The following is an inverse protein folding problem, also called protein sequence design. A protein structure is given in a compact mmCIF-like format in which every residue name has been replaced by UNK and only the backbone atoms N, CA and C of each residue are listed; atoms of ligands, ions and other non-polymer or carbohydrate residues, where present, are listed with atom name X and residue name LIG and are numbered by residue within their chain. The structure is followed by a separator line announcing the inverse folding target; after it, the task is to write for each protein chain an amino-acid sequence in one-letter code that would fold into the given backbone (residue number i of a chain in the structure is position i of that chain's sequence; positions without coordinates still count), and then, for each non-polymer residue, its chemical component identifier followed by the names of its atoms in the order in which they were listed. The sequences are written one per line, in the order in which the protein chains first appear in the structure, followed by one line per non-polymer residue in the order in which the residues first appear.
data_IF_110142599543
#
_entry.id   IF_110142599543
#
_cell.length_a   1.000
_cell.length_b   1.000
_cell.length_c   1.000
_cell.angle_alpha   90.00
_cell.angle_beta   90.00
_cell.angle_gamma   90.00
#
_symmetry.space_group_name_H-M   'P 1'
#
loop_
_entity.id
_entity.type
_entity.pdbx_description
1 polymer ?
#
# COMPACT_ATOMS: atom_id res chain seq x y z
N UNK A 1 -9.01 45.53 36.18
CA UNK A 1 -8.81 44.30 36.39
C UNK A 1 -10.65 43.40 35.76
N UNK A 2 -10.49 43.12 34.32
CA UNK A 2 -11.59 42.42 34.01
C UNK A 2 -11.18 41.46 33.43
N UNK A 3 -11.42 39.70 34.05
CA UNK A 3 -11.24 38.51 33.56
C UNK A 3 -12.48 38.56 32.70
N UNK A 4 -12.33 38.28 31.59
CA UNK A 4 -13.76 38.08 30.63
C UNK A 4 -14.25 36.82 30.93
N UNK A 5 -15.54 37.64 30.77
CA UNK A 5 -16.45 36.03 31.00
C UNK A 5 -16.96 35.17 30.23
N UNK A 6 -15.94 34.93 28.98
CA UNK A 6 -16.09 33.90 28.44
C UNK A 6 -15.11 32.26 28.32
N UNK A 7 -14.47 32.83 29.08
CA UNK A 7 -12.64 31.95 29.39
C UNK A 7 -13.52 31.11 30.38
N UNK A 8 -14.74 31.12 31.08
CA UNK A 8 -15.05 29.96 31.55
C UNK A 8 -16.01 28.69 30.34
N UNK A 9 -16.29 28.76 29.79
CA UNK A 9 -16.80 27.93 28.59
C UNK A 9 -15.86 26.97 27.36
N UNK A 10 -14.36 27.15 27.75
CA UNK A 10 -13.46 26.30 26.83
C UNK A 10 -12.31 26.00 27.69
N UNK A 11 -13.05 25.01 29.01
CA UNK A 11 -11.45 24.45 29.90
C UNK A 11 -11.00 24.17 29.52
N UNK A 12 -11.30 22.82 28.46
CA UNK A 12 -10.62 22.07 27.65
C UNK A 12 -9.60 22.25 26.07
N UNK A 13 -9.20 23.11 26.12
CA UNK A 13 -8.12 23.85 24.88
C UNK A 13 -6.99 24.66 25.18
N UNK A 14 -6.41 23.32 26.29
CA UNK A 14 -5.00 24.29 26.61
C UNK A 14 -4.31 24.50 24.97
N UNK A 15 -3.78 26.46 25.61
CA UNK A 15 -3.12 26.79 24.75
C UNK A 15 -1.88 26.35 24.18
N UNK A 16 -1.17 24.69 24.34
CA UNK A 16 -0.48 24.13 25.06
C UNK A 16 -0.41 22.79 24.31
N UNK A 17 -1.63 22.25 23.81
CA UNK A 17 -1.69 21.60 22.67
C UNK A 17 -1.20 21.14 21.53
N UNK A 18 -1.13 22.07 20.76
CA UNK A 18 -0.03 22.00 19.62
C UNK A 18 1.03 22.83 19.67
N UNK A 19 2.17 21.61 20.26
CA UNK A 19 3.48 21.81 20.22
C UNK A 19 3.81 20.18 20.48
N UNK A 20 3.13 19.16 19.58
CA UNK A 20 4.35 18.17 19.38
C UNK A 20 4.58 17.69 17.60
N UNK A 21 4.86 19.11 17.13
CA UNK A 21 5.20 19.47 16.07
C UNK A 21 6.72 19.25 15.99
N UNK A 22 7.70 19.09 16.68
CA UNK A 22 8.89 19.11 16.56
C UNK A 22 9.11 19.38 15.42
N UNK A 23 9.34 20.97 14.33
CA UNK A 23 9.59 20.94 12.81
C UNK A 23 11.00 20.95 12.99
N UNK A 24 11.43 19.22 12.54
CA UNK A 24 12.81 18.89 12.08
C UNK A 24 13.00 17.30 12.86
N UNK A 25 12.29 16.76 13.68
CA UNK A 25 12.23 15.40 14.77
C UNK A 25 11.31 14.17 14.59
N UNK A 26 10.00 14.62 13.33
CA UNK A 26 9.17 13.76 13.47
C UNK A 26 8.12 14.19 11.89
N UNK A 27 7.73 13.31 10.86
CA UNK A 27 6.32 13.38 10.40
C UNK A 27 5.11 12.26 10.88
N UNK A 28 4.20 13.05 11.34
CA UNK A 28 2.90 12.83 12.21
C UNK A 28 2.37 11.52 11.21
N UNK A 29 2.37 10.50 12.03
CA UNK A 29 2.24 8.99 11.17
C UNK A 29 -0.09 8.66 10.50
N UNK A 30 -0.23 10.11 11.17
CA UNK A 30 -1.71 9.63 11.29
C UNK A 30 -2.11 9.67 9.72
N UNK A 31 -2.14 8.73 8.38
CA UNK A 31 -3.21 9.24 7.00
C UNK A 31 -1.83 9.30 5.84
N UNK A 32 -0.96 8.94 5.82
CA UNK A 32 0.55 9.16 5.15
C UNK A 32 1.04 7.63 4.23
N UNK A 33 0.28 6.70 4.18
CA UNK A 33 0.57 5.47 3.76
C UNK A 33 1.57 5.41 2.82
N UNK A 34 1.50 6.87 2.14
CA UNK A 34 2.28 6.88 1.15
C UNK A 34 3.40 8.22 1.25
N UNK A 35 4.19 8.41 1.06
CA UNK A 35 5.06 9.23 1.67
C UNK A 35 5.92 10.16 0.21
N UNK A 36 6.03 11.32 -0.30
CA UNK A 36 6.72 12.14 -1.21
C UNK A 36 7.33 12.72 -0.48
N UNK A 37 9.31 12.48 -1.29
CA UNK A 37 10.07 13.58 -0.96
C UNK A 37 10.33 13.77 -1.88
N UNK A 38 10.90 15.36 -2.48
CA UNK A 38 11.67 15.78 -3.86
C UNK A 38 13.03 16.75 -3.27
N UNK A 39 14.51 16.27 -3.68
CA UNK A 39 15.61 16.79 -3.35
C UNK A 39 15.92 17.48 -5.16
N UNK A 40 16.97 17.82 -4.62
CA UNK A 40 18.00 18.09 -6.62
C UNK A 40 19.11 17.55 -6.00
N UNK A 41 19.72 16.91 -7.19
CA UNK A 41 21.40 16.26 -6.33
C UNK A 41 22.81 17.62 -7.08
N UNK A 42 23.81 17.18 -6.72
CA UNK A 42 24.94 18.17 -6.62
C UNK A 42 25.04 18.62 -8.75
N UNK A 43 24.31 17.50 -9.29
CA UNK A 43 24.02 17.72 -10.74
C UNK A 43 22.47 18.53 -10.94
N UNK A 44 21.66 18.63 -10.38
CA UNK A 44 20.63 19.37 -10.43
C UNK A 44 19.80 18.95 -11.39
N UNK A 45 19.69 17.14 -11.31
CA UNK A 45 18.92 16.02 -11.36
C UNK A 45 17.28 15.85 -10.09
N UNK A 46 16.04 15.44 -10.32
CA UNK A 46 15.09 15.82 -9.43
C UNK A 46 15.11 14.27 -8.92
N UNK A 47 15.41 14.55 -7.80
CA UNK A 47 14.94 12.76 -6.92
C UNK A 47 13.98 12.79 -6.37
N UNK A 48 13.02 11.69 -6.48
CA UNK A 48 11.54 11.89 -5.95
C UNK A 48 11.92 10.43 -5.16
N UNK A 49 11.69 10.47 -3.65
CA UNK A 49 11.79 9.04 -2.72
C UNK A 49 10.01 8.97 -2.39
N UNK A 50 9.40 7.76 -2.70
CA UNK A 50 8.83 7.45 -1.85
C UNK A 50 8.61 6.08 -1.28
N UNK A 51 7.80 6.80 0.05
CA UNK A 51 7.65 5.19 0.96
C UNK A 51 6.38 4.68 1.53
N UNK A 52 6.32 3.94 1.00
CA UNK A 52 5.07 3.10 1.29
C UNK A 52 4.80 2.43 2.62
N UNK A 53 3.89 2.73 3.58
CA UNK A 53 4.34 1.71 5.26
C UNK A 53 2.63 1.12 4.90
N UNK A 54 3.03 -0.26 5.32
CA UNK A 54 2.11 -1.35 4.61
C UNK A 54 1.87 -2.36 5.63
N UNK A 55 0.74 -2.42 6.28
CA UNK A 55 0.51 -3.28 7.62
C UNK A 55 0.17 -4.85 6.74
N UNK A 56 0.87 -5.59 7.79
CA UNK A 56 0.85 -7.00 6.91
C UNK A 56 0.21 -7.96 7.75
N UNK A 57 -1.09 -8.70 7.22
CA UNK A 57 -1.86 -9.26 8.65
C UNK A 57 -1.50 -10.98 7.57
N UNK A 58 -1.50 -11.45 8.44
CA UNK A 58 -1.32 -13.50 8.47
C UNK A 58 -2.59 -13.94 8.40
N UNK A 59 -3.53 -13.81 7.53
CA UNK A 59 -4.91 -14.54 7.84
C UNK A 59 -4.83 -15.86 6.95
N UNK A 60 -4.23 -16.58 6.96
CA UNK A 60 -3.81 -17.85 6.20
C UNK A 60 -3.17 -18.93 6.77
N UNK A 61 -3.36 -20.16 6.10
CA UNK A 61 -2.64 -21.38 6.87
C UNK A 61 -1.01 -21.27 6.62
N UNK A 62 -0.46 -19.90 6.31
CA UNK A 62 1.12 -20.40 6.29
C UNK A 62 1.43 -20.03 7.65
N UNK A 63 3.26 -20.20 7.37
CA UNK A 63 3.73 -20.03 8.81
C UNK A 63 3.96 -18.61 8.74
N UNK A 64 4.26 -17.70 10.27
CA UNK A 64 4.61 -16.78 10.15
C UNK A 64 6.00 -16.17 9.46
N UNK A 65 7.07 -17.07 9.73
CA UNK A 65 8.26 -17.37 8.63
C UNK A 65 8.08 -16.75 7.17
N UNK A 66 7.33 -17.81 6.45
CA UNK A 66 6.99 -17.61 5.35
C UNK A 66 6.07 -16.34 4.97
N UNK A 67 5.04 -16.03 5.96
CA UNK A 67 4.32 -14.72 5.46
C UNK A 67 5.64 -13.26 5.74
N UNK A 68 6.55 -13.34 6.44
CA UNK A 68 7.64 -12.36 6.39
C UNK A 68 8.66 -12.89 5.16
N UNK A 69 9.05 -13.81 4.81
CA UNK A 69 9.42 -14.37 3.05
C UNK A 69 8.66 -13.55 2.12
N UNK A 70 7.43 -14.29 2.26
CA UNK A 70 6.17 -13.56 0.91
C UNK A 70 6.13 -11.65 1.14
N UNK A 71 5.92 -11.37 2.04
CA UNK A 71 5.61 -9.90 2.34
C UNK A 71 7.26 -9.55 1.90
N UNK A 72 7.89 -9.78 1.98
CA UNK A 72 9.71 -8.83 2.04
C UNK A 72 9.89 -8.96 0.39
N UNK A 73 9.83 -10.22 -0.30
CA UNK A 73 9.38 -10.42 -1.61
C UNK A 73 8.56 -9.70 -2.20
N UNK A 74 7.53 -9.28 -2.10
CA UNK A 74 6.39 -8.01 -2.37
C UNK A 74 6.72 -6.86 -2.48
N UNK A 75 7.56 -6.72 -0.96
CA UNK A 75 8.14 -5.00 -0.76
C UNK A 75 9.12 -5.01 -1.72
N UNK A 76 10.41 -5.67 -2.44
CA UNK A 76 11.27 -5.44 -2.69
C UNK A 76 10.94 -5.16 -4.10
N UNK A 77 10.30 -6.06 -4.71
CA UNK A 77 9.25 -6.44 -6.20
C UNK A 77 8.68 -4.82 -6.07
N UNK A 78 8.13 -4.35 -5.28
CA UNK A 78 7.01 -2.73 -5.21
C UNK A 78 8.79 -2.01 -5.49
N UNK A 79 9.25 -2.13 -4.79
CA UNK A 79 10.59 -1.00 -4.12
C UNK A 79 11.34 -1.23 -6.14
N UNK A 80 11.34 -2.05 -6.64
CA UNK A 80 12.33 -2.81 -7.90
C UNK A 80 11.21 -1.97 -8.99
N UNK A 81 9.81 -2.33 -9.08
CA UNK A 81 8.93 -1.75 -9.98
C UNK A 81 8.49 -0.59 -10.09
N UNK A 82 8.67 -0.01 -9.03
CA UNK A 82 8.38 1.43 -9.02
C UNK A 82 8.84 2.30 -8.72
N UNK A 83 10.64 1.89 -8.71
CA UNK A 83 11.58 2.71 -8.79
C UNK A 83 12.20 2.90 -10.35
N UNK A 84 13.05 4.67 -10.53
CA UNK A 84 13.47 3.81 -12.14
C UNK A 84 13.49 5.42 -12.45
N UNK A 85 13.66 6.04 -13.83
CA UNK A 85 13.68 7.34 -14.18
C UNK A 85 12.29 7.59 -14.80
N UNK A 86 11.34 8.74 -14.72
CA UNK A 86 10.26 8.88 -15.44
C UNK A 86 10.04 9.89 -16.84
N UNK A 87 9.48 9.95 -17.15
CA UNK A 87 9.42 10.50 -18.42
C UNK A 87 9.95 12.20 -18.10
N UNK A 88 9.93 12.93 -17.32
CA UNK A 88 10.33 13.94 -17.61
C UNK A 88 11.97 14.48 -16.48
N UNK A 89 12.48 12.87 -16.81
CA UNK A 89 13.67 12.58 -16.27
C UNK A 89 14.05 12.89 -14.67
N UNK A 90 13.11 12.81 -14.00
CA UNK A 90 13.21 12.68 -12.23
C UNK A 90 13.78 11.36 -12.20
N UNK A 91 14.62 10.87 -11.04
CA UNK A 91 14.75 9.72 -10.66
C UNK A 91 13.99 9.38 -9.55
N UNK A 92 13.12 8.60 -9.37
CA UNK A 92 12.17 8.14 -8.92
C UNK A 92 12.67 6.75 -7.88
N UNK A 93 12.63 6.38 -6.76
CA UNK A 93 13.14 5.87 -6.03
C UNK A 93 11.60 5.25 -4.92
N UNK A 94 11.40 4.00 -4.54
CA UNK A 94 10.72 3.85 -4.12
C UNK A 94 11.03 2.90 -2.61
N UNK A 95 10.59 3.09 -1.66
CA UNK A 95 10.82 2.47 -0.32
C UNK A 95 9.31 1.79 0.25
N UNK A 96 9.95 0.46 0.77
CA UNK A 96 8.36 -0.07 1.27
C UNK A 96 9.10 -0.47 2.64
N UNK A 97 8.17 0.55 3.77
CA UNK A 97 8.10 -0.18 5.28
C UNK A 97 7.21 -1.06 6.06
N UNK A 98 7.17 -2.50 6.07
CA UNK A 98 6.23 -3.28 6.69
C UNK A 98 6.15 -3.08 8.53
N UNK A 99 4.74 -3.07 8.55
CA UNK A 99 4.40 -3.48 10.07
C UNK A 99 3.52 -4.87 9.89
N UNK A 100 3.99 -5.59 10.83
CA UNK A 100 3.13 -6.85 10.97
C UNK A 100 2.56 -6.89 11.90
N UNK A 101 1.20 -7.07 11.76
CA UNK A 101 0.34 -6.76 12.51
C UNK A 101 -1.09 -8.44 12.64
N UNK A 102 -1.52 -8.00 13.77
CA UNK A 102 -2.65 -9.40 14.41
C UNK A 102 -3.83 -9.14 13.68
N UNK A 103 -4.16 -7.96 13.45
CA UNK A 103 -5.45 -7.15 13.00
C UNK A 103 -5.37 -6.05 12.23
N UNK A 104 -6.14 -5.92 11.21
CA UNK A 104 -6.13 -4.90 10.44
C UNK A 104 -7.45 -3.94 10.46
N UNK A 105 -7.55 -2.78 10.34
CA UNK A 105 -8.95 -2.23 10.30
C UNK A 105 -8.77 -1.43 9.09
N UNK A 106 -9.76 -2.31 8.12
CA UNK A 106 -10.38 -1.88 6.99
C UNK A 106 -10.76 -0.41 6.67
N UNK A 107 -11.09 0.18 7.40
CA UNK A 107 -11.32 1.98 7.28
C UNK A 107 -10.38 2.70 7.53
N UNK A 108 -9.18 2.27 8.14
CA UNK A 108 -7.76 3.18 8.69
C UNK A 108 -6.75 2.77 8.05
N UNK A 109 -6.52 1.03 7.81
CA UNK A 109 -4.91 0.64 7.65
C UNK A 109 -4.88 0.72 5.94
N UNK A 110 -4.01 0.74 5.29
CA UNK A 110 -3.34 0.21 3.87
C UNK A 110 -2.26 -0.85 4.41
N UNK A 111 -3.16 -2.12 3.96
CA UNK A 111 -2.63 -3.19 4.40
C UNK A 111 -2.25 -4.26 3.63
N UNK A 112 -1.52 -5.12 3.52
CA UNK A 112 -1.52 -6.84 2.90
C UNK A 112 -2.19 -7.41 3.60
N UNK A 113 -3.03 -8.64 3.22
CA UNK A 113 -3.29 -9.83 3.77
C UNK A 113 -3.21 -10.73 3.29
N UNK A 114 -2.33 -11.60 3.69
CA UNK A 114 -2.14 -13.57 2.88
C UNK A 114 -3.60 -13.87 3.60
N UNK A 115 -3.65 -14.68 2.24
CA UNK A 115 -5.05 -15.62 2.80
C UNK A 115 -5.14 -16.94 2.25
N UNK A 116 -5.35 -18.11 2.15
CA UNK A 116 -5.37 -18.81 1.75
C UNK A 116 -7.18 -18.73 0.92
N UNK A 117 -7.89 -18.09 0.28
CA UNK A 117 -8.61 -17.46 -0.22
C UNK A 117 -9.03 -16.04 -0.81
N UNK A 118 -8.73 -15.64 -1.63
CA UNK A 118 -9.11 -14.53 -2.02
C UNK A 118 -11.05 -14.40 -1.49
N UNK A 119 -11.10 -13.18 -0.61
CA UNK A 119 -12.85 -13.07 -1.15
C UNK A 119 -13.30 -11.51 -1.50
N UNK A 120 -14.37 -11.62 -2.16
CA UNK A 120 -15.11 -10.28 -2.74
C UNK A 120 -16.19 -10.31 -2.29
N UNK A 121 -17.13 -9.32 -2.89
CA UNK A 121 -18.14 -9.21 -2.73
C UNK A 121 -19.65 -9.58 -3.94
N UNK A 122 -20.52 -10.43 -3.82
CA UNK A 122 -20.67 -10.87 -5.36
C UNK A 122 -21.60 -9.65 -5.58
N UNK A 123 -21.55 -9.16 -7.13
CA UNK A 123 -21.88 -7.63 -7.60
C UNK A 123 -23.78 -8.25 -7.28
N UNK A 124 -23.83 -9.16 -7.77
CA UNK A 124 -25.20 -8.98 -7.72
C UNK A 124 -26.19 -9.42 -6.32
N UNK A 125 -25.57 -10.12 -5.16
CA UNK A 125 -26.19 -10.53 -4.04
C UNK A 125 -25.52 -10.18 -3.09
N UNK A 126 -24.93 -9.07 -3.23
CA UNK A 126 -23.47 -8.49 -2.16
C UNK A 126 -23.24 -9.51 -1.18
N UNK A 127 -23.26 -10.96 -1.24
CA UNK A 127 -22.44 -11.52 -0.29
C UNK A 127 -21.27 -12.42 -0.36
N UNK A 128 -20.32 -12.23 0.49
CA UNK A 128 -19.06 -13.24 0.25
C UNK A 128 -18.84 -13.74 -0.42
N UNK A 129 -18.25 -14.27 -1.54
CA UNK A 129 -17.87 -15.35 -2.36
C UNK A 129 -16.03 -15.52 -2.13
N UNK A 130 -15.99 -16.36 -2.53
CA UNK A 130 -14.66 -16.49 -3.48
C UNK A 130 -14.60 -16.29 -4.64
N UNK A 131 -13.53 -14.77 -4.62
CA UNK A 131 -13.20 -14.72 -5.44
C UNK A 131 -12.18 -15.81 -6.58
N UNK A 132 -12.30 -15.70 -8.06
CA UNK A 132 -11.43 -16.37 -9.22
C UNK A 132 -10.27 -15.22 -9.49
N UNK A 133 -9.35 -14.96 -8.68
CA UNK A 133 -8.29 -14.33 -8.68
C UNK A 133 -7.09 -14.70 -7.65
N UNK A 134 -5.94 -14.59 -7.98
CA UNK A 134 -4.72 -14.77 -6.84
C UNK A 134 -4.27 -13.58 -6.32
N UNK A 135 -5.09 -12.23 -6.29
CA UNK A 135 -5.09 -10.98 -5.54
C UNK A 135 -5.99 -10.21 -5.64
N UNK A 136 -6.61 -9.20 -5.05
CA UNK A 136 -7.46 -7.92 -4.89
C UNK A 136 -6.93 -7.04 -4.38
N UNK A 137 -7.01 -5.70 -4.97
CA UNK A 137 -7.29 -4.62 -4.24
C UNK A 137 -8.26 -4.28 -3.82
N UNK A 138 -8.94 -3.82 -2.74
CA UNK A 138 -10.42 -2.96 -2.66
C UNK A 138 -10.85 -2.19 -2.96
N UNK A 139 -9.94 -1.07 -3.27
CA UNK A 139 -10.27 0.27 -4.00
C UNK A 139 -8.85 0.33 -4.91
N UNK A 140 -9.61 0.99 -5.74
CA UNK A 140 -8.35 1.37 -7.25
C UNK A 140 -7.93 3.44 -6.42
N UNK A 141 -6.82 3.37 -6.58
CA UNK A 141 -6.01 4.66 -5.92
C UNK A 141 -6.49 5.20 -4.59
N UNK A 142 -6.90 4.25 -3.61
CA UNK A 142 -6.72 5.29 -2.28
C UNK A 142 -5.56 4.28 -1.32
N UNK A 143 -4.54 5.38 -1.31
CA UNK A 143 -3.15 5.44 -1.03
C UNK A 143 -2.86 5.43 0.47
N UNK A 144 -4.42 5.57 0.82
CA UNK A 144 -4.51 6.55 3.02
C UNK A 144 -5.31 4.88 3.32
N UNK A 145 -5.87 4.50 2.55
CA UNK A 145 -7.00 3.26 3.36
C UNK A 145 -7.26 2.37 2.69
N UNK A 146 -6.28 1.36 2.13
CA UNK A 146 -7.10 0.18 1.35
C UNK A 146 -6.63 -1.12 1.84
N UNK A 147 -6.83 -2.60 1.24
CA UNK A 147 -6.82 -3.87 1.42
C UNK A 147 -6.66 -4.12 0.31
N UNK A 148 -5.22 -5.12 0.43
CA UNK A 148 -4.72 -5.65 -1.16
C UNK A 148 -4.97 -7.15 0.03
N UNK A 149 -5.32 -8.13 -0.70
CA UNK A 149 -5.68 -9.78 -0.22
C UNK A 149 -5.07 -10.32 -1.25
N UNK A 150 -4.01 -11.23 -0.93
CA UNK A 150 -3.17 -12.15 -1.56
C UNK A 150 -2.97 -13.82 -0.91
N UNK A 151 -3.56 -14.01 -2.04
CA UNK A 151 -3.35 -15.56 -2.40
C UNK A 151 -1.87 -16.16 -1.98
N UNK A 152 -1.72 -16.63 -0.59
CA UNK A 152 -0.21 -17.69 -0.22
C UNK A 152 0.32 -18.93 -1.52
N UNK A 153 1.71 -18.88 -1.21
CA UNK A 153 1.54 -20.00 -2.57
C UNK A 153 1.42 -21.28 -1.72
N UNK A 154 1.22 -21.98 -3.19
CA UNK A 154 0.38 -23.70 -2.88
C UNK A 154 -1.02 -23.33 -2.80
N UNK A 155 -1.71 -22.25 -2.98
CA UNK A 155 -3.26 -22.04 -2.88
C UNK A 155 -3.35 -21.86 -4.22
N UNK A 156 -4.69 -22.06 -4.79
CA UNK A 156 -4.91 -21.66 -5.71
C UNK A 156 -6.58 -21.00 -6.18
N UNK A 157 -6.93 -20.07 -6.99
CA UNK A 157 -8.22 -19.58 -7.02
C UNK A 157 -9.35 -20.47 -7.38
N UNK A 158 -10.49 -20.48 -6.90
CA UNK A 158 -11.05 -21.37 -7.18
C UNK A 158 -11.48 -21.53 -8.87
N UNK A 159 -11.67 -22.67 -9.75
CA UNK A 159 -11.90 -23.08 -11.38
C UNK A 159 -10.71 -24.09 -11.32
N UNK A 160 -10.27 -23.73 -13.05
CA UNK A 160 -8.80 -24.79 -13.52
C UNK A 160 -7.68 -23.73 -12.94
N UNK A 161 -7.27 -23.28 -12.34
CA UNK A 161 -5.92 -22.40 -12.11
C UNK A 161 -5.47 -22.99 -11.43
N UNK A 162 -3.85 -22.31 -11.65
CA UNK A 162 -2.76 -23.33 -10.92
C UNK A 162 -2.75 -22.75 -9.55
N UNK A 163 -1.73 -23.51 -8.75
CA UNK A 163 -1.54 -22.64 -7.40
C UNK A 163 -0.72 -21.55 -7.80
N UNK A 164 -0.62 -20.38 -6.71
CA UNK A 164 0.55 -19.56 -6.76
C UNK A 164 1.89 -20.54 -6.70
N UNK A 165 2.78 -19.88 -7.42
CA UNK A 165 4.01 -20.29 -7.32
C UNK A 165 5.28 -19.22 -5.88
N UNK A 166 5.97 -19.58 -5.51
CA UNK A 166 6.22 -18.80 -4.52
C UNK A 166 6.66 -17.90 -5.30
N UNK A 167 7.90 -17.60 -6.40
CA UNK A 167 8.24 -16.87 -7.07
C UNK A 167 7.17 -15.97 -7.77
N UNK A 168 6.61 -16.06 -8.19
CA UNK A 168 5.53 -15.41 -7.85
C UNK A 168 4.76 -14.54 -7.12
N UNK A 169 4.59 -14.60 -6.26
CA UNK A 169 4.17 -13.65 -4.65
C UNK A 169 4.54 -12.60 -4.63
N UNK A 170 5.68 -11.89 -4.97
CA UNK A 170 6.14 -10.79 -5.56
C UNK A 170 5.89 -10.06 -6.49
N UNK A 171 5.09 -10.46 -7.61
CA UNK A 171 4.53 -9.94 -8.72
C UNK A 171 3.25 -9.61 -8.69
N UNK A 172 2.52 -10.65 -8.00
CA UNK A 172 1.08 -10.33 -7.57
C UNK A 172 1.08 -9.33 -7.01
N UNK A 173 2.05 -9.50 -5.55
CA UNK A 173 1.57 -8.09 -4.30
C UNK A 173 2.15 -6.96 -4.99
N UNK A 174 2.90 -6.60 -5.94
CA UNK A 174 3.14 -5.42 -6.59
C UNK A 174 2.01 -4.84 -7.65
N UNK A 175 1.49 -6.33 -8.08
CA UNK A 175 0.12 -6.19 -9.36
C UNK A 175 -0.95 -5.72 -8.19
N UNK A 176 -1.00 -5.68 -6.97
CA UNK A 176 -2.53 -5.60 -6.48
C UNK A 176 -2.20 -3.76 -5.58
N UNK A 177 -0.64 -3.70 -4.98
CA UNK A 177 0.12 -2.24 -4.97
C UNK A 177 -0.18 -1.71 -6.22
N UNK A 178 -0.22 -1.99 -7.60
CA UNK A 178 -0.65 -0.72 -8.74
C UNK A 178 -1.71 -0.72 -8.52
N UNK A 179 -2.77 -1.43 -8.40
CA UNK A 179 -4.23 -0.79 -7.91
C UNK A 179 -4.41 -0.49 -6.99
N UNK A 180 -3.98 -0.43 -5.81
CA UNK A 180 -3.69 0.65 -4.58
C UNK A 180 -3.26 2.26 -4.81
N UNK A 181 -2.41 2.22 -5.29
CA UNK A 181 -1.78 3.67 -5.70
C UNK A 181 -2.50 3.84 -7.50
N UNK A 182 -3.38 3.27 -7.99
CA UNK A 182 -4.77 4.12 -8.99
C UNK A 182 -3.88 3.41 -10.44
N UNK A 183 -3.24 2.54 -10.62
CA UNK A 183 -2.94 1.62 -11.91
C UNK A 183 -3.85 0.78 -12.02
N UNK A 184 -4.86 0.75 -13.41
CA UNK A 184 -5.36 0.47 -14.35
C UNK A 184 -4.52 -1.16 -14.95
N UNK A 185 -5.02 -1.79 -15.16
CA UNK A 185 -4.40 -3.22 -16.09
C UNK A 185 -4.54 -1.99 -17.83
N UNK A 186 -3.27 -2.65 -18.79
CA UNK A 186 -3.61 -2.15 -19.95
C UNK A 186 -4.63 -2.24 -20.70
N UNK A 187 -5.51 -1.94 -20.83
CA UNK A 187 -6.59 -2.23 -22.42
C UNK A 187 -5.36 -2.08 -23.23
N UNK A 188 -6.20 -3.68 -24.41
CA UNK A 188 -5.70 -3.49 -25.18
C UNK A 188 -5.14 -2.25 -26.57
N UNK A 189 -6.05 -1.26 -26.43
CA UNK A 189 -6.10 -0.16 -27.00
C UNK A 189 -5.37 1.26 -26.59
N UNK A 190 -5.01 1.03 -25.16
CA UNK A 190 -4.30 2.22 -24.25
C UNK A 190 -2.81 2.44 -24.27
N UNK A 191 -2.09 2.81 -25.57
CA UNK A 191 -0.50 2.84 -25.32
C UNK A 191 -0.25 3.51 -24.07
N UNK A 192 0.74 3.16 -23.45
CA UNK A 192 1.77 3.82 -22.40
C UNK A 192 1.28 4.72 -21.09
N UNK A 193 1.84 4.15 -20.20
CA UNK A 193 2.36 4.62 -18.71
C UNK A 193 3.61 3.86 -19.08
N UNK A 194 4.52 5.39 -19.54
CA UNK A 194 5.75 4.78 -19.66
C UNK A 194 6.76 5.03 -18.18
N UNK A 195 6.73 3.58 -17.15
CA UNK A 195 8.31 3.62 -16.40
C UNK A 195 8.95 2.88 -17.31
N UNK A 196 9.89 2.86 -17.40
CA UNK A 196 11.31 2.49 -18.07
C UNK A 196 11.56 1.05 -18.10
N UNK A 197 10.79 0.57 -16.79
CA UNK A 197 11.01 -0.94 -16.49
C UNK A 197 9.69 -1.71 -17.00
N UNK A 198 10.10 -2.06 -17.96
CA UNK A 198 8.87 -2.66 -18.81
C UNK A 198 8.36 -3.85 -17.82
N UNK A 199 7.13 -3.58 -16.92
CA UNK A 199 6.61 -4.53 -16.16
C UNK A 199 5.56 -4.62 -17.25
N UNK A 200 5.77 -6.55 -17.65
CA UNK A 200 4.36 -7.24 -18.49
C UNK A 200 2.88 -6.71 -17.87
N UNK A 201 1.77 -6.08 -18.29
CA UNK A 201 0.87 -5.97 -17.94
C UNK A 201 -0.27 -6.99 -18.48
#
# INVERSE_FOLDING_TARGET
MAIDPLAADYVYNSTYAFQENKLGLGTELEGLELRKHEWLDKEGKNHVDYTANIKVLNNSSASQKDIISYATDVANTISEKFSGTDADGNIISMSVKLEFVDEIDTKSDFAIEFTDKVMEKSPITGKDRVAAADGKTDEIGNTEVNRMQLLIPGRAAPGPYEAVLKEDIGSNGAHEFGHAVGLNHQSYSNKKVSFKNNIPF
#
